data_IF_043616068508
#
_entry.id   IF_043616068508
#
_cell.length_a   1.000
_cell.length_b   1.000
_cell.length_c   1.000
_cell.angle_alpha   90.00
_cell.angle_beta   90.00
_cell.angle_gamma   90.00
#
_symmetry.space_group_name_H-M   'P 1'
#
loop_
_entity.id
_entity.type
_entity.pdbx_description
1 polymer ?
#
# COMPACT_ATOMS: atom_id res chain seq x y z
N UNK A 1 -2.78 5.80 -6.74
CA UNK A 1 -3.84 5.20 -6.55
C UNK A 1 -3.29 3.91 -6.07
N UNK A 2 -3.14 3.15 -4.56
CA UNK A 2 -2.02 1.95 -4.10
C UNK A 2 -3.34 0.78 -4.26
N UNK A 3 -3.60 -0.06 -5.21
CA UNK A 3 -4.78 -1.14 -5.67
C UNK A 3 -3.76 -2.00 -5.35
N UNK A 4 -4.18 -2.63 -4.22
CA UNK A 4 -3.66 -4.46 -3.97
C UNK A 4 -4.10 -5.33 -4.86
N UNK A 5 -3.69 -5.99 -6.20
CA UNK A 5 -3.84 -6.59 -6.66
C UNK A 5 -4.22 -8.21 -5.93
N UNK A 6 -5.03 -8.60 -6.55
CA UNK A 6 -5.89 -10.25 -5.83
C UNK A 6 -6.04 -9.85 -4.66
N UNK A 7 -6.05 -8.99 -3.64
CA UNK A 7 -6.62 -8.38 -2.17
C UNK A 7 -8.31 -9.19 -2.13
N UNK A 8 -8.98 -9.38 -3.25
CA UNK A 8 -10.10 -10.81 -3.23
C UNK A 8 -9.50 -11.93 -2.97
N UNK A 9 -8.61 -12.28 -3.70
CA UNK A 9 -8.18 -13.91 -3.74
C UNK A 9 -7.85 -13.91 -2.26
N UNK A 10 -6.81 -12.91 -1.41
CA UNK A 10 -6.74 -13.09 0.16
C UNK A 10 -8.13 -12.97 0.92
N UNK A 11 -9.08 -12.37 0.38
CA UNK A 11 -9.95 -12.75 1.34
C UNK A 11 -11.09 -13.97 1.12
N UNK A 12 -10.87 -14.37 -0.11
CA UNK A 12 -11.69 -15.83 -0.65
C UNK A 12 -11.16 -17.02 0.28
N UNK A 13 -9.87 -16.86 0.34
CA UNK A 13 -8.66 -17.92 0.55
C UNK A 13 -8.76 -17.83 2.26
N UNK A 14 -8.62 -16.49 2.46
CA UNK A 14 -8.42 -16.19 4.12
C UNK A 14 -9.21 -15.60 5.10
N UNK A 15 -9.92 -14.87 4.50
CA UNK A 15 -11.49 -14.49 5.09
C UNK A 15 -11.44 -12.95 5.52
N UNK A 16 -12.12 -12.44 5.23
CA UNK A 16 -12.08 -10.67 5.60
C UNK A 16 -11.41 -10.45 6.66
N UNK A 17 -11.24 -10.88 7.86
CA UNK A 17 -10.20 -10.50 8.83
C UNK A 17 -9.08 -10.49 8.56
N UNK A 18 -8.68 -11.41 7.49
CA UNK A 18 -7.33 -11.59 6.86
C UNK A 18 -6.63 -10.18 6.29
N UNK A 19 -7.92 -9.95 5.49
CA UNK A 19 -7.72 -9.06 4.41
C UNK A 19 -7.50 -7.44 5.39
N UNK A 20 -8.73 -7.63 6.41
CA UNK A 20 -8.50 -6.16 7.41
C UNK A 20 -7.32 -5.95 8.11
N UNK A 21 -6.48 -6.78 8.02
CA UNK A 21 -5.52 -6.80 9.31
C UNK A 21 -4.56 -6.19 8.49
N UNK A 22 -4.30 -6.69 6.79
CA UNK A 22 -3.60 -6.49 6.02
C UNK A 22 -3.61 -4.88 5.60
N UNK A 23 -4.68 -4.29 5.73
CA UNK A 23 -5.33 -2.84 5.27
C UNK A 23 -4.68 -2.38 6.14
N UNK A 24 -4.72 -2.66 7.60
CA UNK A 24 -4.23 -2.00 8.25
C UNK A 24 -3.19 -1.79 8.76
N UNK A 25 -2.52 -2.82 8.01
CA UNK A 25 -0.36 -2.96 8.20
C UNK A 25 -0.43 -1.90 6.70
N UNK A 26 -1.08 -2.15 5.82
CA UNK A 26 -0.56 -1.15 4.96
C UNK A 26 -0.90 0.34 4.69
N UNK A 27 -1.81 0.69 5.51
CA UNK A 27 -2.66 1.81 5.89
C UNK A 27 -1.68 2.57 6.99
N UNK A 28 -0.69 2.04 8.14
CA UNK A 28 0.13 2.43 8.84
C UNK A 28 1.33 2.53 7.90
N UNK A 29 1.77 1.86 6.86
CA UNK A 29 3.10 2.41 6.24
C UNK A 29 3.06 3.67 5.84
N UNK A 30 1.70 3.29 4.54
CA UNK A 30 1.95 4.34 3.94
C UNK A 30 1.47 5.63 4.88
N UNK A 31 0.76 5.70 5.76
CA UNK A 31 0.21 7.15 6.37
C UNK A 31 1.77 7.35 7.32
N UNK A 32 3.11 6.64 8.04
CA UNK A 32 4.39 7.31 8.77
C UNK A 32 5.18 7.47 7.49
N UNK A 33 5.44 6.92 6.12
CA UNK A 33 5.59 7.22 5.11
C UNK A 33 5.56 8.92 4.83
N UNK A 34 4.34 9.17 4.55
CA UNK A 34 3.63 10.36 4.62
C UNK A 34 3.59 11.23 5.75
N UNK A 35 3.76 11.02 6.33
CA UNK A 35 3.67 11.77 7.96
C UNK A 35 5.71 11.97 7.70
N UNK A 36 6.34 11.38 7.35
CA UNK A 36 7.40 12.33 7.26
C UNK A 36 7.40 13.00 6.59
N UNK A 37 7.35 12.95 5.12
CA UNK A 37 7.55 14.00 4.06
C UNK A 37 6.63 14.67 4.48
N UNK A 38 5.50 15.32 5.76
CA UNK A 38 4.81 16.60 5.88
C UNK A 38 3.45 16.11 5.33
N UNK A 39 3.28 14.59 4.72
CA UNK A 39 1.72 14.85 3.74
C UNK A 39 0.85 13.94 4.75
N UNK A 40 -0.42 13.74 4.09
CA UNK A 40 -1.54 13.42 4.44
C UNK A 40 -2.05 11.73 3.67
N UNK A 41 -2.51 10.88 4.39
CA UNK A 41 -2.75 9.75 3.47
C UNK A 41 -4.24 9.31 4.05
N UNK A 42 -4.77 8.78 3.00
CA UNK A 42 -6.71 8.84 3.15
C UNK A 42 -6.91 7.11 2.25
N UNK A 43 -7.44 6.65 3.15
CA UNK A 43 -8.61 5.29 2.02
C UNK A 43 -9.46 6.09 1.19
N UNK A 44 -9.59 5.81 -0.11
CA UNK A 44 -10.45 5.99 -1.18
C UNK A 44 -11.63 5.33 -1.01
N UNK A 45 -11.47 3.77 -0.88
CA UNK A 45 -12.68 2.91 -0.90
C UNK A 45 -11.72 1.79 -0.94
N UNK A 46 -12.83 0.57 -0.52
CA UNK A 46 -11.87 -0.55 -1.04
C UNK A 46 -10.87 -0.92 -0.62
N UNK A 47 -9.55 -1.59 -1.45
CA UNK A 47 -7.89 -1.41 -0.96
C UNK A 47 -7.33 -0.22 -1.24
N UNK A 48 -8.26 0.64 -1.80
CA UNK A 48 -7.43 2.12 -2.84
C UNK A 48 -7.08 2.74 -1.81
N UNK A 49 -5.45 3.40 -1.21
CA UNK A 49 -5.49 4.13 -0.81
C UNK A 49 -4.88 5.72 -1.45
N UNK A 50 -4.81 6.89 -1.63
CA UNK A 50 -4.28 8.34 -1.23
C UNK A 50 -3.24 8.86 -0.76
N UNK A 51 -2.16 9.13 -1.07
CA UNK A 51 -0.94 9.86 0.12
C UNK A 51 -1.17 11.78 -0.91
N UNK A 52 -0.77 12.08 0.02
CA UNK A 52 -1.09 13.88 -0.40
C UNK A 52 0.21 14.36 0.06
N UNK A 53 1.27 15.02 -0.63
CA UNK A 53 2.11 15.19 -0.51
C UNK A 53 2.78 16.98 -0.97
N UNK A 54 2.82 17.70 0.13
CA UNK A 54 2.73 19.42 -0.70
C UNK A 54 4.52 19.47 -0.55
N UNK A 55 4.57 20.48 -1.73
CA UNK A 55 5.47 20.99 -1.51
C UNK A 55 6.78 20.00 -2.12
N UNK A 56 6.11 19.24 -3.25
CA UNK A 56 7.06 18.03 -4.04
C UNK A 56 6.90 18.41 -5.22
N UNK A 57 8.01 18.28 -5.63
CA UNK A 57 7.90 17.93 -7.89
C UNK A 57 7.79 16.66 -7.69
N UNK A 58 7.56 16.25 -8.93
CA UNK A 58 7.15 15.15 -9.88
C UNK A 58 8.34 14.45 -9.39
N UNK A 59 9.59 14.28 -9.68
CA UNK A 59 10.86 13.00 -9.06
C UNK A 59 10.97 13.11 -7.71
N UNK A 60 10.56 13.92 -6.49
CA UNK A 60 10.84 13.50 -5.26
C UNK A 60 9.53 12.86 -4.91
N UNK A 61 8.45 13.25 -5.94
CA UNK A 61 6.78 12.24 -5.12
C UNK A 61 6.94 10.66 -5.30
N UNK A 62 7.92 10.80 -6.49
CA UNK A 62 8.28 9.44 -7.30
C UNK A 62 8.91 8.58 -6.31
N UNK A 63 10.10 8.73 -6.00
CA UNK A 63 10.68 8.61 -5.21
C UNK A 63 10.37 8.18 -4.07
N UNK A 64 9.57 8.59 -3.39
CA UNK A 64 9.11 8.47 -2.09
C UNK A 64 8.15 7.40 -2.72
N UNK A 65 7.06 7.33 -3.65
CA UNK A 65 6.08 6.19 -3.88
C UNK A 65 7.04 5.54 -3.97
N UNK A 66 8.28 4.78 -4.88
CA UNK A 66 9.20 3.71 -4.79
C UNK A 66 9.11 3.08 -3.21
N UNK A 67 9.64 3.78 -2.37
CA UNK A 67 9.83 3.88 -1.38
C UNK A 67 8.51 3.67 -0.87
N UNK A 68 7.56 3.54 -0.59
CA UNK A 68 6.23 3.40 -0.01
C UNK A 68 6.08 1.77 -0.64
N UNK A 69 6.13 1.86 -2.37
CA UNK A 69 6.46 0.77 -2.72
C UNK A 69 6.82 -1.00 -2.46
N UNK A 70 8.16 -0.47 -2.06
CA UNK A 70 9.03 -1.63 -1.77
C UNK A 70 8.65 -2.08 -0.26
N UNK A 71 8.42 -0.96 0.57
CA UNK A 71 7.28 -1.53 1.66
C UNK A 71 6.78 -2.47 1.86
N UNK A 72 5.91 -2.25 1.27
CA UNK A 72 4.00 -2.40 1.43
C UNK A 72 4.72 -4.17 0.46
N UNK A 73 5.61 -4.35 -0.50
CA UNK A 73 5.92 -5.45 -1.00
C UNK A 73 6.58 -6.35 0.11
N UNK A 74 7.56 -6.01 0.70
CA UNK A 74 8.03 -6.58 2.06
C UNK A 74 7.27 -6.83 2.99
N UNK A 75 5.94 -6.07 3.43
CA UNK A 75 4.92 -6.10 4.01
C UNK A 75 4.07 -7.07 3.50
N UNK A 76 3.59 -7.33 2.74
CA UNK A 76 3.03 -8.34 2.06
C UNK A 76 3.46 -9.63 1.91
N UNK A 77 4.67 -9.92 1.68
CA UNK A 77 5.55 -10.87 1.60
C UNK A 77 5.66 -11.84 3.34
N UNK A 78 5.76 -10.67 3.79
CA UNK A 78 6.12 -11.15 5.43
C UNK A 78 4.56 -11.39 6.20
N UNK A 79 3.58 -10.90 5.83
CA UNK A 79 2.42 -11.32 5.90
C UNK A 79 1.77 -12.58 5.10
N UNK A 80 2.08 -12.46 4.00
CA UNK A 80 1.87 -13.70 3.45
C UNK A 80 2.93 -15.26 4.17
N UNK A 81 4.09 -15.01 4.08
CA UNK A 81 5.38 -15.90 4.98
C UNK A 81 4.82 -16.15 6.42
N UNK A 82 4.03 -15.44 6.88
CA UNK A 82 3.27 -15.63 8.87
C UNK A 82 2.41 -16.06 8.51
N UNK A 83 1.56 -16.31 7.57
CA UNK A 83 0.07 -16.98 7.57
C UNK A 83 -0.18 -18.08 6.25
N UNK A 84 0.47 -18.05 5.42
CA UNK A 84 0.54 -18.93 4.40
C UNK A 84 2.20 -19.81 3.90
N UNK A 85 1.94 -20.90 3.61
CA UNK A 85 3.21 -21.58 3.47
C UNK A 85 3.07 -21.64 1.70
N UNK A 86 2.46 -21.27 0.79
CA UNK A 86 3.03 -21.79 -0.22
C UNK A 86 2.20 -20.75 -1.91
N UNK A 87 2.02 -19.37 -1.70
CA UNK A 87 1.76 -18.66 -2.58
C UNK A 87 2.53 -17.61 -3.24
N UNK A 88 3.16 -17.78 -4.62
CA UNK A 88 3.84 -16.59 -5.35
C UNK A 88 2.44 -15.57 -5.71
N UNK A 89 2.65 -14.22 -5.09
CA UNK A 89 1.70 -13.44 -5.57
C UNK A 89 2.84 -12.59 -6.19
N UNK A 90 2.38 -11.66 -7.13
CA UNK A 90 2.93 -10.31 -7.98
C UNK A 90 2.04 -9.02 -7.44
N UNK A 91 2.50 -8.26 -6.86
CA UNK A 91 1.97 -6.84 -6.77
C UNK A 91 2.34 -5.73 -8.23
N UNK A 92 1.28 -5.54 -8.99
CA UNK A 92 1.39 -4.02 -9.57
C UNK A 92 0.80 -3.00 -8.77
N UNK A 93 1.20 -1.93 -9.18
CA UNK A 93 0.49 -0.30 -8.20
C UNK A 93 0.71 0.71 -9.17
N UNK A 94 -0.49 1.31 -9.29
CA UNK A 94 -0.35 2.72 -10.37
C UNK A 94 -0.66 3.57 -9.29
N UNK A 95 0.86 4.59 -8.99
CA UNK A 95 0.78 5.52 -8.61
C UNK A 95 0.39 6.73 -9.62
N UNK A 96 -0.41 7.49 -9.23
CA UNK A 96 -1.05 8.38 -9.83
C UNK A 96 0.03 10.02 -8.74
N UNK A 97 0.48 10.87 -9.42
CA UNK A 97 1.06 12.27 -8.80
C UNK A 97 -0.12 12.76 -9.23
N UNK A 98 -1.26 13.77 -8.24
CA UNK A 98 -1.76 14.81 -8.94
C UNK A 98 -0.92 15.95 -8.12
N UNK A 99 -0.77 16.61 -9.51
CA UNK A 99 -0.65 18.50 -9.24
C UNK A 99 -1.37 18.98 -8.58
N UNK A 100 -1.43 19.66 -7.33
CA UNK A 100 -2.45 20.90 -6.75
C UNK A 100 -1.90 21.92 -7.11
#
# INVERSE_FOLDING_TARGET
MCDIDYFKCINDTYGHLCGDEMLKCFASIIDEKAAQESGWTGRYGGEEFICLIPDKNADETYKIADVIFCLLIVACQKFILFHILDINFSLDYNFYVIRI
#
